data_IF_927288001561
#
_entry.id   IF_927288001561
#
_cell.length_a   1.000
_cell.length_b   1.000
_cell.length_c   1.000
_cell.angle_alpha   90.00
_cell.angle_beta   90.00
_cell.angle_gamma   90.00
#
_symmetry.space_group_name_H-M   'P 1'
#
loop_
_entity.id
_entity.type
_entity.pdbx_description
1 polymer ?
#
# COMPACT_ATOMS: atom_id res chain seq x y z
N UNK A 1 -50.51 -34.37 30.54
CA UNK A 1 -49.01 -33.78 30.73
C UNK A 1 -47.96 -34.51 29.36
N UNK A 2 -47.37 -33.42 28.71
CA UNK A 2 -46.30 -33.70 28.09
C UNK A 2 -45.34 -32.14 29.03
N UNK A 3 -44.04 -32.42 29.01
CA UNK A 3 -43.39 -31.44 30.13
C UNK A 3 -42.94 -29.79 28.91
N UNK A 4 -43.30 -28.86 29.69
CA UNK A 4 -42.33 -27.27 29.34
C UNK A 4 -40.78 -28.04 29.37
N UNK A 5 -40.42 -27.63 28.21
CA UNK A 5 -38.64 -27.85 27.96
C UNK A 5 -38.46 -26.21 28.28
N UNK A 6 -37.83 -25.94 29.36
CA UNK A 6 -37.38 -24.62 30.24
C UNK A 6 -35.64 -24.53 28.75
N UNK A 7 -36.03 -23.48 28.48
CA UNK A 7 -35.31 -22.70 27.68
C UNK A 7 -34.32 -22.34 28.93
N UNK A 8 -33.06 -23.09 29.53
CA UNK A 8 -31.98 -22.62 30.25
C UNK A 8 -30.99 -22.23 29.62
N UNK A 9 -31.04 -20.24 30.05
CA UNK A 9 -30.11 -19.12 29.64
C UNK A 9 -28.62 -19.89 30.09
N UNK A 10 -27.70 -20.34 29.01
CA UNK A 10 -26.38 -20.55 29.42
C UNK A 10 -25.63 -19.41 29.59
N UNK A 11 -24.87 -18.94 30.46
CA UNK A 11 -23.91 -17.70 30.48
C UNK A 11 -23.20 -17.64 29.04
N UNK A 12 -22.71 -16.30 28.63
CA UNK A 12 -21.81 -16.12 28.09
C UNK A 12 -20.62 -16.37 27.84
N UNK A 13 -20.20 -17.43 27.86
CA UNK A 13 -18.90 -17.68 27.62
C UNK A 13 -18.53 -17.10 26.28
N UNK A 14 -16.97 -16.20 26.76
CA UNK A 14 -16.53 -15.28 26.01
C UNK A 14 -15.89 -16.30 24.83
N UNK A 15 -16.63 -16.96 23.57
CA UNK A 15 -16.16 -18.06 23.02
C UNK A 15 -14.88 -16.92 22.19
N UNK A 16 -13.37 -17.76 23.01
CA UNK A 16 -12.61 -16.58 22.17
C UNK A 16 -12.48 -17.33 20.91
N UNK A 17 -12.49 -16.30 19.31
CA UNK A 17 -12.61 -16.80 18.05
C UNK A 17 -11.33 -16.93 17.70
N UNK A 18 -11.03 -18.29 17.61
CA UNK A 18 -9.99 -18.55 16.95
C UNK A 18 -9.40 -18.15 15.72
N UNK A 19 -10.70 -18.15 14.91
CA UNK A 19 -10.07 -17.49 13.75
C UNK A 19 -9.67 -16.07 13.52
N UNK A 20 -10.35 -15.17 14.21
CA UNK A 20 -9.78 -14.21 14.65
C UNK A 20 -8.43 -13.86 15.40
N UNK A 21 -8.22 -14.82 16.24
CA UNK A 21 -6.39 -15.27 16.48
C UNK A 21 -5.51 -15.26 15.74
N UNK A 22 -5.96 -16.29 14.68
CA UNK A 22 -5.34 -17.32 14.58
C UNK A 22 -4.67 -15.94 12.91
N UNK A 23 -5.75 -15.09 12.22
CA UNK A 23 -5.30 -13.81 11.86
C UNK A 23 -4.59 -13.16 11.69
N UNK A 24 -4.93 -12.49 13.13
CA UNK A 24 -4.45 -11.66 13.78
C UNK A 24 -2.72 -11.97 13.70
N UNK A 25 -2.68 -13.20 14.70
CA UNK A 25 -0.96 -13.93 15.02
C UNK A 25 0.04 -13.74 13.33
N UNK A 26 -0.59 -13.93 11.92
CA UNK A 26 -0.22 -14.10 10.87
C UNK A 26 0.29 -12.90 10.43
N UNK A 27 -0.47 -12.07 10.66
CA UNK A 27 -0.89 -10.52 10.37
C UNK A 27 0.41 -9.58 11.37
N UNK A 28 0.72 -10.55 12.33
CA UNK A 28 1.68 -9.88 13.20
C UNK A 28 3.11 -10.71 12.63
N UNK A 29 3.21 -11.80 12.40
CA UNK A 29 4.07 -12.44 11.97
C UNK A 29 4.64 -11.77 10.44
N UNK A 30 3.78 -11.41 9.90
CA UNK A 30 4.44 -10.90 8.07
C UNK A 30 4.77 -9.75 8.53
N UNK A 31 4.06 -8.77 9.29
CA UNK A 31 4.61 -7.36 9.72
C UNK A 31 6.16 -7.36 10.42
N UNK A 32 6.40 -8.48 11.30
CA UNK A 32 7.32 -9.04 11.97
C UNK A 32 8.93 -9.03 11.24
N UNK A 33 8.83 -10.46 10.02
CA UNK A 33 9.31 -10.14 8.69
C UNK A 33 9.85 -9.26 7.92
N UNK A 34 8.56 -8.47 7.70
CA UNK A 34 9.23 -7.40 6.80
C UNK A 34 9.46 -6.84 7.49
N UNK A 35 9.58 -6.21 8.66
CA UNK A 35 10.54 -5.08 9.40
C UNK A 35 11.99 -5.84 9.08
N UNK A 36 12.56 -6.92 9.83
CA UNK A 36 13.47 -7.46 9.22
C UNK A 36 14.46 -7.79 8.07
N UNK A 37 13.60 -7.83 7.23
CA UNK A 37 13.75 -7.43 5.85
C UNK A 37 14.06 -6.61 5.59
N UNK A 38 13.50 -5.53 5.69
CA UNK A 38 13.94 -4.22 4.91
C UNK A 38 14.82 -3.52 6.46
N UNK A 39 15.30 -3.47 7.43
CA UNK A 39 16.40 -3.05 7.95
C UNK A 39 17.47 -2.88 7.87
N UNK A 40 18.16 -3.87 7.17
CA UNK A 40 19.40 -3.76 6.37
C UNK A 40 19.36 -2.27 5.44
N UNK A 41 18.42 -2.32 4.45
CA UNK A 41 17.93 -1.76 3.35
C UNK A 41 18.15 -0.16 3.54
N UNK A 42 17.87 0.35 5.12
CA UNK A 42 17.43 1.27 5.60
C UNK A 42 16.49 2.51 5.33
N UNK A 43 15.50 1.60 4.58
CA UNK A 43 14.43 1.59 3.93
C UNK A 43 13.08 1.92 4.95
N UNK A 44 12.78 3.44 4.81
CA UNK A 44 11.27 3.86 5.63
C UNK A 44 10.50 2.91 5.45
N UNK A 45 9.26 2.97 5.80
CA UNK A 45 7.94 2.09 5.38
C UNK A 45 6.62 3.15 5.64
N UNK A 46 6.75 3.58 4.78
CA UNK A 46 5.17 4.80 5.26
C UNK A 46 4.11 4.29 4.99
N UNK A 47 3.91 3.53 4.27
CA UNK A 47 2.51 2.67 4.45
C UNK A 47 1.91 1.55 5.35
N UNK A 48 0.67 1.86 5.66
CA UNK A 48 -0.17 0.58 6.33
C UNK A 48 -0.32 -0.58 5.81
N UNK A 49 -0.76 -0.77 4.73
CA UNK A 49 -1.12 -1.85 3.80
C UNK A 49 -0.81 -1.74 2.16
N UNK A 50 -0.86 -2.15 1.81
CA UNK A 50 -0.68 -2.24 0.25
C UNK A 50 -0.69 -3.23 -0.55
N UNK A 51 -0.95 -3.52 -1.81
CA UNK A 51 -1.05 -4.64 -2.74
C UNK A 51 -0.23 -4.47 -4.02
N UNK A 52 0.35 -4.96 -4.86
CA UNK A 52 1.33 -4.46 -6.33
C UNK A 52 0.67 -6.00 -7.18
N UNK A 53 0.10 -5.71 -8.10
CA UNK A 53 0.04 -6.59 -9.14
C UNK A 53 0.20 -6.81 -10.60
N UNK A 54 0.61 -7.18 -11.39
CA UNK A 54 1.85 -7.33 -12.31
C UNK A 54 0.47 -8.11 -13.64
N UNK A 55 0.10 -7.45 -15.03
CA UNK A 55 -0.53 -8.04 -15.70
C UNK A 55 0.61 -8.71 -16.58
N UNK A 56 0.38 -10.23 -16.30
CA UNK A 56 1.84 -10.99 -17.41
C UNK A 56 1.28 -11.36 -18.34
N UNK A 57 0.08 -11.04 -19.12
CA UNK A 57 -0.41 -11.12 -20.24
C UNK A 57 0.37 -9.72 -20.98
N UNK A 58 0.53 -8.33 -20.65
CA UNK A 58 0.32 -7.21 -21.33
C UNK A 58 2.05 -6.61 -20.87
N UNK A 59 2.76 -7.32 -19.88
CA UNK A 59 4.00 -7.21 -19.50
C UNK A 59 5.17 -8.15 -20.49
N UNK A 60 6.53 -6.83 -21.35
CA UNK A 60 7.10 -7.62 -22.19
C UNK A 60 8.56 -7.33 -21.41
N UNK A 61 8.47 -8.04 -20.46
CA UNK A 61 9.56 -8.35 -19.30
C UNK A 61 10.77 -8.37 -20.07
N UNK A 62 10.98 -9.73 -20.92
CA UNK A 62 11.55 -10.63 -21.25
C UNK A 62 12.50 -9.69 -22.10
N UNK A 63 12.42 -8.46 -22.66
CA UNK A 63 13.52 -7.24 -23.35
C UNK A 63 13.63 -6.10 -22.44
N UNK A 64 13.00 -5.74 -22.03
CA UNK A 64 12.68 -4.43 -21.40
C UNK A 64 13.56 -4.26 -19.63
N UNK A 65 13.12 -5.36 -19.01
CA UNK A 65 13.91 -5.19 -17.38
C UNK A 65 14.00 -3.93 -16.23
N UNK A 66 12.71 -2.67 -16.72
CA UNK A 66 13.26 -1.72 -16.47
C UNK A 66 12.33 -1.24 -14.81
N UNK A 67 11.10 -2.05 -14.48
CA UNK A 67 10.99 -2.32 -13.38
C UNK A 67 12.07 -2.89 -12.04
N UNK A 68 12.40 -3.52 -12.38
CA UNK A 68 13.46 -4.83 -12.03
C UNK A 68 14.70 -3.80 -11.45
N UNK A 69 15.12 -2.78 -12.35
CA UNK A 69 16.33 -2.13 -12.47
C UNK A 69 15.70 -1.08 -11.07
N UNK A 70 14.70 -0.47 -11.41
CA UNK A 70 14.12 0.80 -10.89
C UNK A 70 13.46 0.44 -9.33
N UNK A 71 13.79 -0.57 -8.98
CA UNK A 71 13.24 -1.16 -7.73
C UNK A 71 14.33 -1.36 -6.26
N UNK A 72 14.25 0.41 -5.70
CA UNK A 72 14.74 0.52 -4.61
C UNK A 72 15.72 -0.79 -3.75
N UNK A 73 14.25 -1.67 -3.19
CA UNK A 73 14.51 -3.03 -2.44
C UNK A 73 14.56 -4.35 -3.49
N UNK A 74 15.09 -4.10 -4.79
CA UNK A 74 14.63 -5.52 -5.38
C UNK A 74 13.63 -6.10 -5.39
N UNK A 75 12.68 -5.81 -5.15
CA UNK A 75 11.80 -6.70 -4.82
C UNK A 75 10.95 -7.22 -6.18
N UNK A 76 11.23 -6.52 -7.28
CA UNK A 76 10.69 -7.30 -8.76
C UNK A 76 12.03 -8.07 -9.21
N UNK A 77 11.99 -9.17 -9.29
CA UNK A 77 13.33 -10.32 -10.03
C UNK A 77 12.32 -11.40 -11.48
N UNK A 78 13.30 -11.39 -12.11
CA UNK A 78 13.06 -12.50 -13.24
C UNK A 78 12.77 -13.86 -12.43
N UNK A 79 12.15 -14.57 -12.89
CA UNK A 79 11.84 -15.83 -12.86
C UNK A 79 10.89 -16.84 -14.03
N UNK A 80 11.73 -18.03 -14.50
CA UNK A 80 10.61 -18.81 -15.27
C UNK A 80 10.02 -17.85 -16.41
N UNK A 81 11.04 -16.83 -17.34
CA UNK A 81 10.56 -16.05 -18.72
C UNK A 81 9.21 -15.30 -18.12
N UNK A 82 8.95 -14.46 -16.57
CA UNK A 82 8.32 -13.87 -16.48
C UNK A 82 9.14 -12.75 -15.21
N UNK A 83 8.15 -11.72 -14.87
CA UNK A 83 8.76 -10.82 -13.59
C UNK A 83 7.61 -11.10 -12.78
N UNK A 84 8.58 -11.44 -11.46
CA UNK A 84 7.75 -12.19 -10.53
C UNK A 84 7.97 -10.84 -9.05
N UNK A 85 7.29 -10.90 -8.10
CA UNK A 85 6.93 -10.09 -6.57
C UNK A 85 7.27 -10.43 -5.88
N UNK A 86 8.39 -10.20 -4.70
CA UNK A 86 8.11 -10.70 -3.59
C UNK A 86 7.30 -9.21 -2.58
N UNK A 87 6.49 -9.37 -2.48
CA UNK A 87 5.52 -8.58 -1.74
C UNK A 87 6.03 -8.43 -0.42
N UNK A 88 6.61 -8.83 0.32
CA UNK A 88 7.52 -8.42 1.64
C UNK A 88 8.36 -7.57 1.60
N UNK A 89 9.37 -7.84 0.25
CA UNK A 89 10.26 -6.51 0.10
C UNK A 89 9.52 -5.05 -0.64
N UNK A 90 8.60 -5.58 -1.22
CA UNK A 90 7.64 -4.29 -1.81
C UNK A 90 7.45 -3.11 -1.05
N UNK A 91 8.06 -1.81 -0.93
CA UNK A 91 7.69 -0.75 -0.50
C UNK A 91 6.31 0.09 -1.23
N UNK A 92 5.69 -0.17 -1.85
CA UNK A 92 4.76 0.10 -2.64
C UNK A 92 5.19 1.96 -2.65
N UNK A 93 6.28 1.87 -3.47
CA UNK A 93 6.89 3.12 -3.75
C UNK A 93 6.62 3.73 -5.00
N UNK A 94 5.80 3.01 -6.09
CA UNK A 94 5.74 3.20 -7.19
C UNK A 94 6.79 3.71 -8.31
N UNK A 95 7.85 3.45 -7.95
CA UNK A 95 8.73 3.53 -8.78
C UNK A 95 8.58 2.51 -10.01
N UNK A 96 8.35 1.12 -10.20
CA UNK A 96 7.84 0.38 -11.01
C UNK A 96 7.21 0.71 -12.21
N UNK A 97 5.46 1.01 -11.53
CA UNK A 97 4.78 1.98 -12.31
C UNK A 97 5.46 3.02 -12.85
N UNK A 98 6.03 4.13 -12.83
CA UNK A 98 6.59 5.24 -13.26
C UNK A 98 7.53 4.76 -14.30
N UNK A 99 8.55 3.39 -14.02
CA UNK A 99 9.48 2.73 -15.24
C UNK A 99 9.14 2.29 -16.01
N UNK A 100 7.25 1.39 -15.97
CA UNK A 100 7.03 0.62 -16.69
C UNK A 100 6.38 1.49 -18.37
N UNK A 101 6.61 0.89 -19.68
CA UNK A 101 6.46 1.86 -20.58
C UNK A 101 5.19 0.92 -21.33
N UNK A 102 4.42 0.21 -20.42
CA UNK A 102 3.07 -0.25 -21.22
C UNK A 102 2.33 0.32 -20.08
N UNK A 103 1.34 1.07 -20.24
CA UNK A 103 0.35 1.54 -19.14
C UNK A 103 -0.74 0.58 -18.74
N UNK A 104 -1.15 0.76 -17.76
CA UNK A 104 -1.77 -0.84 -16.92
C UNK A 104 -0.87 -2.03 -16.38
N UNK A 105 0.10 -1.96 -17.37
CA UNK A 105 0.53 -3.43 -16.46
C UNK A 105 0.69 -3.79 -15.05
N UNK A 106 1.39 -2.99 -13.87
CA UNK A 106 1.73 -2.83 -13.00
C UNK A 106 0.99 -2.03 -12.31
N UNK A 107 -0.07 -2.63 -11.65
CA UNK A 107 -1.38 -1.31 -10.35
C UNK A 107 -0.10 -1.87 -8.84
N UNK A 108 -0.74 -0.65 -8.34
CA UNK A 108 -0.20 -0.50 -6.95
C UNK A 108 -1.24 -0.09 -6.22
N UNK A 109 -1.95 -0.72 -4.92
CA UNK A 109 -2.61 -0.20 -4.17
C UNK A 109 -2.02 -0.01 -2.63
N UNK A 110 -2.44 1.18 -1.94
CA UNK A 110 -1.33 1.68 -0.96
C UNK A 110 -2.13 2.23 -0.13
N UNK A 111 -2.39 2.29 1.29
CA UNK A 111 -3.02 2.78 2.40
C UNK A 111 -2.32 3.57 3.45
N UNK A 112 -2.17 4.84 3.48
CA UNK A 112 -1.79 5.83 4.36
C UNK A 112 -1.83 5.36 5.84
N UNK A 113 -1.44 6.18 6.92
CA UNK A 113 -2.06 6.18 8.39
C UNK A 113 -2.91 6.96 8.26
N UNK A 114 -3.14 7.74 7.59
CA UNK A 114 -4.45 8.53 7.59
C UNK A 114 -5.71 8.03 7.16
N UNK A 115 -5.26 6.85 6.25
CA UNK A 115 -6.75 5.78 6.23
C UNK A 115 -6.94 6.49 4.82
N UNK A 116 -6.37 7.25 3.95
CA UNK A 116 -6.50 7.09 2.68
C UNK A 116 -5.50 6.23 1.88
N UNK A 117 -6.46 5.87 0.64
CA UNK A 117 -6.80 4.90 -0.10
C UNK A 117 -5.69 5.04 -1.62
N UNK A 118 -4.87 5.23 -1.71
CA UNK A 118 -4.03 5.96 -3.00
C UNK A 118 -4.04 4.01 -4.53
N UNK A 119 -4.53 4.35 -5.10
CA UNK A 119 -4.46 3.22 -6.80
C UNK A 119 -3.84 4.29 -7.98
N UNK A 120 -2.79 3.42 -8.25
CA UNK A 120 -2.09 4.11 -9.48
C UNK A 120 -1.65 3.00 -10.56
N UNK A 121 -1.74 2.96 -11.85
CA UNK A 121 -1.45 1.84 -12.99
C UNK A 121 -0.50 2.63 -14.18
N UNK A 122 -0.56 3.76 -13.99
CA UNK A 122 -0.11 5.12 -14.99
C UNK A 122 0.82 5.76 -14.62
N UNK A 123 1.96 6.26 -14.97
CA UNK A 123 2.52 7.56 -14.55
C UNK A 123 2.05 8.38 -14.34
N UNK A 124 1.00 8.78 -14.76
CA UNK A 124 0.04 10.38 -15.30
C UNK A 124 -0.67 10.15 -13.96
N UNK A 125 -1.32 8.99 -13.87
CA UNK A 125 -1.92 8.64 -12.28
C UNK A 125 -0.89 8.87 -11.10
N UNK A 126 0.29 8.09 -10.94
CA UNK A 126 1.00 8.74 -9.59
C UNK A 126 1.85 10.23 -9.72
N UNK A 127 1.81 10.99 -11.31
CA UNK A 127 2.25 12.31 -11.10
C UNK A 127 0.79 13.39 -10.50
N UNK A 128 -0.48 12.96 -10.86
CA UNK A 128 -1.55 13.41 -10.39
C UNK A 128 -1.50 13.81 -8.80
N UNK A 129 -1.06 12.22 -8.42
CA UNK A 129 -1.30 12.12 -6.83
C UNK A 129 -0.63 12.75 -6.41
N UNK A 130 0.76 12.90 -6.91
CA UNK A 130 1.78 13.49 -5.77
C UNK A 130 1.91 15.10 -5.93
N UNK A 131 0.99 15.70 -7.37
CA UNK A 131 1.09 17.01 -7.38
C UNK A 131 0.13 17.46 -6.53
N UNK A 132 -1.40 16.30 -6.18
CA UNK A 132 -2.12 16.65 -5.16
C UNK A 132 -1.97 17.01 -3.70
N UNK A 133 -1.34 16.04 -3.47
CA UNK A 133 -0.05 15.92 -2.26
C UNK A 133 0.77 17.05 -2.42
N UNK A 134 1.15 17.30 -2.97
CA UNK A 134 2.53 18.49 -2.97
C UNK A 134 1.45 19.92 -2.87
N UNK A 135 -0.23 20.03 -3.02
CA UNK A 135 -0.65 21.37 -3.23
C UNK A 135 -1.14 21.14 -2.06
N UNK A 136 -2.04 20.05 -1.44
CA UNK A 136 -1.94 20.08 -0.04
C UNK A 136 -1.04 20.39 1.27
N UNK A 137 0.44 19.87 0.83
CA UNK A 137 1.37 20.39 1.30
C UNK A 137 1.44 22.17 1.78
N UNK A 138 1.99 22.53 0.03
CA UNK A 138 2.05 24.04 0.10
C UNK A 138 1.22 24.79 0.60
N UNK A 139 -0.03 24.40 0.62
CA UNK A 139 -1.69 25.01 1.58
C UNK A 139 -1.34 24.97 3.02
N UNK A 140 -1.23 24.28 3.81
CA UNK A 140 -0.64 23.77 5.01
C UNK A 140 0.36 24.36 5.19
N UNK A 141 1.52 24.37 5.05
CA UNK A 141 2.79 25.41 5.31
C UNK A 141 2.16 26.79 4.86
N UNK A 142 1.58 27.18 4.07
CA UNK A 142 1.23 28.85 4.05
C UNK A 142 0.15 29.35 5.33
N UNK A 143 -0.62 28.33 5.52
CA UNK A 143 -1.38 28.75 6.89
C UNK A 143 -0.41 28.80 7.66
N UNK A 144 0.34 27.83 8.17
CA UNK A 144 1.37 27.96 9.35
C UNK A 144 2.38 29.20 9.08
N UNK A 145 2.93 29.88 7.93
CA UNK A 145 4.20 30.56 8.49
C UNK A 145 3.15 32.24 7.69
N UNK A 146 1.43 32.37 7.23
CA UNK A 146 1.48 33.61 7.18
C UNK A 146 0.42 34.13 8.42
N UNK A 147 0.43 35.29 8.77
CA UNK A 147 -0.51 36.14 9.64
C UNK A 147 -1.96 36.07 8.96
N UNK A 148 -2.09 35.96 8.06
CA UNK A 148 -3.43 36.92 6.97
C UNK A 148 -3.14 35.21 5.77
N UNK A 149 -3.30 33.76 6.10
CA UNK A 149 -2.84 32.72 5.37
C UNK A 149 -4.25 33.23 3.89
N UNK A 150 -5.64 33.54 4.46
CA UNK A 150 -6.77 33.73 3.43
C UNK A 150 -6.18 34.86 2.19
N UNK A 151 -5.39 35.61 2.70
CA UNK A 151 -5.43 37.01 1.22
C UNK A 151 -4.04 36.14 0.47
N UNK A 152 -3.15 35.43 0.92
CA UNK A 152 -2.00 34.61 -0.06
C UNK A 152 -2.60 33.72 -0.97
N UNK A 153 -3.56 33.20 -0.12
CA UNK A 153 -4.76 31.73 -1.06
C UNK A 153 -5.15 32.23 -2.34
N UNK A 154 -6.13 33.75 -1.94
CA UNK A 154 -6.77 34.55 -3.37
C UNK A 154 -5.95 34.97 -4.44
N UNK A 155 -4.59 34.73 -4.09
CA UNK A 155 -3.86 35.80 -4.59
C UNK A 155 -3.35 34.98 -5.93
N UNK A 156 -3.39 33.53 -5.36
CA UNK A 156 -3.11 32.42 -6.73
C UNK A 156 -3.92 31.83 -7.35
N UNK A 157 -5.25 32.28 -7.83
CA UNK A 157 -5.92 31.84 -8.47
C UNK A 157 -6.45 32.18 -9.54
#
# INVERSE_FOLDING_TARGET
MPKKRKTRGSKADSAVDIFQILSESSEKAKKKRRAELLAPLGVEEFFVEGSISLDKRTCKGVECKLCIKACPTNALFWRAGEVDIIEDLCVFCGACVLSCIVDDCIRVERKRADGVIERFSTPRDFTNLQHGISRKKRCGGILDIYRHPKKYLKSGK
#
